data_IF_099558294212
#
_entry.id   IF_099558294212
#
_cell.length_a   1.000
_cell.length_b   1.000
_cell.length_c   1.000
_cell.angle_alpha   90.00
_cell.angle_beta   90.00
_cell.angle_gamma   90.00
#
_symmetry.space_group_name_H-M   'P 1'
#
loop_
_entity.id
_entity.type
_entity.pdbx_description
1 polymer ?
#
# COMPACT_ATOMS: atom_id res chain seq x y z
N UNK A 1 -9.35 15.50 -1.32
CA UNK A 1 -7.98 15.76 -1.90
C UNK A 1 -6.89 14.89 -1.02
N UNK A 2 -6.36 14.93 0.28
CA UNK A 2 -5.40 14.18 0.79
C UNK A 2 -5.24 12.98 1.02
N UNK A 3 -6.47 12.14 0.88
CA UNK A 3 -6.23 11.11 0.71
C UNK A 3 -5.34 10.16 -0.61
N UNK A 4 -6.21 11.40 -1.70
CA UNK A 4 -6.19 10.45 -3.12
C UNK A 4 -4.39 11.39 -3.52
N UNK A 5 -4.03 12.24 -2.69
CA UNK A 5 -2.33 12.89 -3.12
C UNK A 5 -1.48 11.43 -2.93
N UNK A 6 -1.98 10.98 -1.36
CA UNK A 6 -0.74 9.73 -0.83
C UNK A 6 -1.16 8.80 -1.45
N UNK A 7 -2.42 8.28 -2.17
CA UNK A 7 -2.47 6.79 -3.21
C UNK A 7 -1.71 6.77 -3.91
N UNK A 8 -1.71 8.45 -4.94
CA UNK A 8 -0.99 8.43 -6.01
C UNK A 8 0.22 8.93 -5.65
N UNK A 9 1.09 8.96 -4.59
CA UNK A 9 2.41 9.08 -4.32
C UNK A 9 2.50 7.48 -4.39
N UNK A 10 2.02 6.82 -3.28
CA UNK A 10 2.62 5.16 -3.45
C UNK A 10 2.53 4.72 -5.02
N UNK A 11 1.56 4.85 -6.04
CA UNK A 11 1.47 4.92 -6.96
C UNK A 11 3.12 5.11 -8.07
N UNK A 12 3.12 6.57 -7.77
CA UNK A 12 4.33 6.83 -8.02
C UNK A 12 5.94 5.83 -7.99
N UNK A 13 5.80 5.89 -6.73
CA UNK A 13 6.77 5.20 -6.03
C UNK A 13 6.46 3.61 -6.77
N UNK A 14 5.50 3.00 -6.84
CA UNK A 14 5.35 2.02 -7.13
C UNK A 14 6.07 1.61 -8.71
N UNK A 15 5.36 2.42 -10.05
CA UNK A 15 6.02 2.48 -10.98
C UNK A 15 7.21 2.61 -10.81
N UNK A 16 8.12 3.66 -10.39
CA UNK A 16 9.80 3.80 -9.83
C UNK A 16 10.58 2.93 -9.74
N UNK A 17 10.15 1.86 -9.02
CA UNK A 17 10.71 1.10 -8.37
C UNK A 17 10.35 -0.24 -9.34
N UNK A 18 9.46 -0.33 -9.82
CA UNK A 18 8.90 -1.68 -10.47
C UNK A 18 10.06 -1.28 -12.09
N UNK A 19 9.92 -0.52 -12.73
CA UNK A 19 10.28 -0.14 -13.67
C UNK A 19 11.83 0.02 -13.61
N UNK A 20 12.51 0.71 -12.83
CA UNK A 20 13.75 0.51 -11.98
C UNK A 20 14.59 -0.79 -11.97
N UNK A 21 13.78 -1.75 -11.41
CA UNK A 21 14.27 -2.93 -10.85
C UNK A 21 14.44 -3.87 -12.10
N UNK A 22 12.88 -3.84 -12.80
CA UNK A 22 12.77 -4.55 -13.91
C UNK A 22 13.96 -4.59 -14.82
N UNK A 23 14.55 -3.01 -14.84
CA UNK A 23 15.72 -2.68 -16.26
C UNK A 23 16.65 -3.72 -15.75
N UNK A 24 16.72 -3.73 -14.75
CA UNK A 24 18.07 -4.68 -13.75
C UNK A 24 18.26 -6.25 -14.10
N UNK A 25 17.08 -6.78 -14.53
CA UNK A 25 16.98 -7.94 -14.92
C UNK A 25 17.30 -7.84 -16.37
N UNK A 26 18.02 -9.09 -16.52
CA UNK A 26 18.35 -9.55 -18.10
C UNK A 26 17.15 -9.62 -18.86
N UNK A 27 16.83 -9.41 -20.04
CA UNK A 27 15.76 -9.88 -20.84
C UNK A 27 15.31 -11.06 -21.04
N UNK A 28 15.85 -11.75 -20.94
CA UNK A 28 15.79 -13.53 -21.18
C UNK A 28 15.03 -14.13 -19.46
N UNK A 29 15.03 -13.02 -18.78
CA UNK A 29 14.57 -13.32 -17.26
C UNK A 29 13.16 -12.44 -16.88
N UNK A 30 12.82 -11.73 -18.07
CA UNK A 30 11.64 -10.74 -17.97
C UNK A 30 10.67 -10.65 -19.28
N UNK A 31 9.27 -10.45 -18.91
CA UNK A 31 9.02 -9.81 -20.39
C UNK A 31 8.57 -8.55 -20.66
N UNK A 32 8.57 -8.69 -21.77
CA UNK A 32 8.97 -7.21 -22.98
C UNK A 32 7.89 -6.19 -21.97
N UNK A 33 8.33 -5.41 -21.30
CA UNK A 33 8.07 -4.12 -20.41
C UNK A 33 8.51 -2.92 -20.86
N UNK A 34 7.57 -1.95 -21.31
CA UNK A 34 7.79 -0.68 -22.29
C UNK A 34 7.15 0.31 -21.55
N UNK A 35 8.03 1.31 -20.49
CA UNK A 35 6.94 2.01 -19.66
C UNK A 35 7.62 3.49 -20.30
N UNK A 36 6.96 3.99 -20.74
CA UNK A 36 7.36 5.92 -21.27
C UNK A 36 8.46 6.55 -20.39
N UNK A 37 9.39 6.90 -20.90
CA UNK A 37 10.19 7.56 -20.03
C UNK A 37 9.75 9.25 -19.35
N UNK A 38 8.63 9.72 -20.41
CA UNK A 38 7.88 10.71 -19.51
C UNK A 38 7.16 10.58 -18.51
N UNK A 39 6.66 9.05 -18.17
CA UNK A 39 5.54 8.96 -17.37
C UNK A 39 6.87 8.91 -15.83
N UNK A 40 8.08 8.38 -16.16
CA UNK A 40 9.03 8.14 -15.03
C UNK A 40 9.23 9.53 -14.68
N UNK A 41 9.80 10.49 -15.69
CA UNK A 41 10.08 12.15 -15.04
C UNK A 41 8.99 12.57 -14.47
N UNK A 42 7.51 12.27 -14.98
CA UNK A 42 6.41 12.63 -14.14
C UNK A 42 6.57 12.36 -12.59
N UNK A 43 6.38 10.43 -12.51
CA UNK A 43 6.36 10.20 -11.20
C UNK A 43 7.77 11.16 -10.32
N UNK A 44 8.84 10.70 -10.72
CA UNK A 44 9.77 11.89 -9.97
C UNK A 44 9.52 13.47 -9.59
N UNK A 45 8.84 13.88 -10.17
CA UNK A 45 8.31 15.28 -10.44
C UNK A 45 7.40 15.27 -9.07
N UNK A 46 6.63 14.37 -9.20
CA UNK A 46 4.60 14.46 -8.53
C UNK A 46 5.28 13.77 -7.32
N UNK A 47 6.12 13.13 -6.92
CA UNK A 47 6.56 12.48 -5.43
C UNK A 47 6.64 14.03 -4.79
N UNK A 48 7.41 14.71 -4.69
CA UNK A 48 7.81 16.47 -3.69
C UNK A 48 5.94 17.09 -4.00
N UNK A 49 5.37 16.59 -5.18
CA UNK A 49 4.38 17.97 -5.38
C UNK A 49 2.91 17.28 -4.14
N UNK A 50 2.96 15.44 -4.46
CA UNK A 50 1.86 15.24 -3.62
C UNK A 50 1.77 14.86 -2.15
N UNK A 51 3.60 14.60 -1.63
CA UNK A 51 4.32 14.84 -0.43
C UNK A 51 3.74 16.11 0.20
N UNK A 52 3.56 16.75 -0.82
CA UNK A 52 3.46 18.62 0.29
C UNK A 52 2.28 18.52 0.82
N UNK A 53 0.98 18.09 0.26
CA UNK A 53 -0.46 18.04 0.19
C UNK A 53 -0.51 17.84 2.09
N UNK A 54 -0.16 16.94 2.73
CA UNK A 54 -0.69 17.07 3.98
C UNK A 54 0.50 17.94 4.74
N UNK A 55 1.48 18.58 4.48
CA UNK A 55 2.05 19.54 4.69
C UNK A 55 1.21 20.92 4.59
N UNK A 56 0.92 21.20 3.47
CA UNK A 56 0.12 22.54 3.36
C UNK A 56 -1.51 22.77 4.38
N UNK A 57 -1.52 20.97 4.38
CA UNK A 57 -2.82 21.07 5.49
C UNK A 57 -2.22 21.56 6.62
N UNK A 58 -0.98 21.06 7.46
CA UNK A 58 -0.62 21.29 8.70
C UNK A 58 -0.47 22.74 8.70
N UNK A 59 0.14 23.30 7.87
CA UNK A 59 0.49 25.17 7.96
C UNK A 59 -0.56 25.54 8.00
N UNK A 60 -2.15 25.04 7.24
CA UNK A 60 -3.20 26.26 7.43
C UNK A 60 -3.66 25.82 8.69
N UNK A 61 -4.02 24.93 9.43
CA UNK A 61 -4.18 24.52 10.71
C UNK A 61 -3.74 25.14 11.72
N UNK A 62 -2.06 25.12 11.85
CA UNK A 62 -1.37 25.72 12.64
C UNK A 62 -1.21 26.87 12.45
N UNK A 63 -1.08 28.05 11.44
CA UNK A 63 -1.67 29.23 11.24
C UNK A 63 -2.70 29.90 11.69
N UNK A 64 -3.77 28.74 11.32
CA UNK A 64 -4.92 29.29 12.44
C UNK A 64 -5.19 29.31 14.26
N UNK A 65 -4.46 27.84 14.57
CA UNK A 65 -4.57 27.76 16.06
C UNK A 65 -3.71 28.09 16.62
N UNK A 66 -2.19 28.76 15.96
CA UNK A 66 -1.36 30.28 16.76
C UNK A 66 -1.67 31.42 16.03
N UNK A 67 -2.50 32.03 15.95
CA UNK A 67 -2.90 33.39 14.71
C UNK A 67 -1.46 33.66 14.30
N UNK A 68 -0.75 32.79 13.64
CA UNK A 68 0.60 33.40 12.79
C UNK A 68 0.49 32.96 11.23
N UNK A 69 1.25 34.00 11.00
CA UNK A 69 1.22 33.81 9.23
C UNK A 69 1.11 32.21 8.64
N UNK A 70 0.86 32.08 7.73
CA UNK A 70 1.23 30.87 7.10
C UNK A 70 2.57 30.37 6.53
N UNK A 71 3.44 31.77 6.44
CA UNK A 71 4.52 31.76 5.79
C UNK A 71 5.61 31.33 6.60
N UNK A 72 5.33 32.07 8.18
CA UNK A 72 5.98 31.89 9.11
C UNK A 72 5.42 30.12 9.91
N UNK A 73 4.13 29.27 9.71
CA UNK A 73 4.33 28.69 10.04
C UNK A 73 5.11 27.49 9.26
N UNK A 74 4.82 27.54 7.88
CA UNK A 74 5.69 27.02 6.84
C UNK A 74 6.97 26.83 7.18
N UNK A 75 7.28 27.84 7.02
CA UNK A 75 8.83 27.82 7.83
C UNK A 75 9.53 26.84 8.56
N UNK A 76 8.82 27.56 9.96
CA UNK A 76 8.75 26.56 11.20
C UNK A 76 9.07 25.02 10.93
N UNK A 77 7.56 24.10 10.25
CA UNK A 77 6.88 23.52 9.85
C UNK A 77 8.60 22.32 9.18
N UNK A 78 9.25 23.04 7.85
CA UNK A 78 9.93 22.95 7.51
C UNK A 78 11.28 22.67 7.41
N UNK A 79 11.64 23.59 8.45
CA UNK A 79 12.92 23.65 9.56
C UNK A 79 13.53 22.96 10.80
N UNK A 80 11.96 23.03 11.42
CA UNK A 80 12.20 22.20 12.48
C UNK A 80 11.68 20.80 13.01
N UNK A 81 10.58 21.08 12.14
CA UNK A 81 9.82 19.38 11.87
C UNK A 81 9.78 18.26 11.07
N UNK A 82 10.36 16.88 11.76
CA UNK A 82 10.54 15.81 10.57
C UNK A 82 10.01 15.81 9.28
N UNK A 83 8.68 15.98 9.12
CA UNK A 83 8.16 15.85 8.07
C UNK A 83 8.39 17.00 7.19
N UNK A 84 8.58 18.13 7.40
CA UNK A 84 9.27 19.14 6.56
C UNK A 84 10.75 19.03 5.95
N UNK A 85 11.23 18.69 6.58
CA UNK A 85 12.77 18.24 6.97
C UNK A 85 13.05 17.35 5.93
N UNK A 86 12.23 16.08 5.63
CA UNK A 86 11.87 15.06 5.21
C UNK A 86 11.59 15.52 3.71
N UNK A 87 10.63 16.24 3.37
CA UNK A 87 9.98 16.94 1.86
C UNK A 87 11.02 17.90 1.67
N UNK A 88 12.18 18.61 2.17
CA UNK A 88 12.96 19.60 1.93
C UNK A 88 13.94 18.45 0.66
N UNK A 89 14.13 16.99 1.99
CA UNK A 89 15.28 15.97 1.06
C UNK A 89 14.91 15.48 0.18
N UNK A 90 13.61 15.31 -0.32
CA UNK A 90 12.45 14.60 -0.93
C UNK A 90 12.44 15.30 -2.21
N UNK A 91 12.62 17.20 -1.94
CA UNK A 91 12.32 17.47 -3.40
C UNK A 91 14.15 17.80 -3.89
N UNK A 92 14.93 17.87 -3.10
CA UNK A 92 16.50 17.38 -3.57
C UNK A 92 16.57 16.54 -4.56
N UNK A 93 16.07 15.20 -3.63
CA UNK A 93 16.14 13.85 -4.55
C UNK A 93 15.66 13.42 -5.70
N UNK A 94 14.03 14.26 -5.51
CA UNK A 94 13.14 14.17 -6.69
C UNK A 94 13.88 15.07 -7.48
N UNK A 95 14.45 16.04 -7.51
CA UNK A 95 14.53 17.19 -8.87
C UNK A 95 16.13 16.53 -9.33
N UNK A 96 17.02 15.81 -8.60
CA UNK A 96 18.07 14.77 -8.82
C UNK A 96 17.35 13.51 -9.94
N UNK A 97 16.56 12.94 -9.46
CA UNK A 97 16.00 12.31 -9.91
C UNK A 97 15.19 12.29 -11.40
N UNK A 98 14.55 13.40 -11.46
CA UNK A 98 13.85 13.88 -12.66
C UNK A 98 15.35 14.60 -13.71
N UNK A 99 16.00 14.98 -13.54
CA UNK A 99 16.70 15.46 -14.25
C UNK A 99 17.41 13.83 -14.99
N UNK A 100 18.02 13.14 -13.60
CA UNK A 100 18.57 11.84 -14.20
C UNK A 100 17.60 10.87 -15.57
N UNK A 101 16.44 11.23 -14.90
CA UNK A 101 15.48 10.33 -15.89
C UNK A 101 15.13 10.98 -17.27
N UNK A 102 15.13 12.18 -17.47
CA UNK A 102 15.07 13.25 -18.37
C UNK A 102 15.75 13.56 -19.40
N UNK A 103 16.90 13.44 -19.19
CA UNK A 103 18.30 13.41 -20.24
C UNK A 103 18.47 12.27 -20.68
N UNK A 104 18.16 12.73 -22.38
CA UNK A 104 17.99 11.62 -23.23
C UNK A 104 19.72 10.96 -23.21
N UNK A 105 20.51 11.50 -22.64
CA UNK A 105 22.08 11.48 -22.78
C UNK A 105 22.16 9.66 -21.62
N UNK A 106 21.91 9.80 -21.13
CA UNK A 106 21.60 8.35 -19.87
C UNK A 106 20.68 7.31 -19.80
N UNK A 107 19.65 7.77 -20.80
CA UNK A 107 19.00 6.81 -21.40
C UNK A 107 19.39 5.32 -21.77
N UNK A 108 20.54 5.43 -22.39
CA UNK A 108 21.19 4.04 -22.81
C UNK A 108 22.10 3.73 -21.66
N UNK A 109 22.63 4.28 -20.75
CA UNK A 109 23.35 3.97 -20.33
C UNK A 109 22.83 2.76 -18.83
N UNK A 110 24.19 1.77 -18.37
CA UNK A 110 24.09 0.42 -18.09
C UNK A 110 24.01 0.72 -16.68
N UNK A 111 24.45 1.93 -15.99
CA UNK A 111 24.38 2.16 -14.61
C UNK A 111 23.44 3.23 -14.07
N UNK A 112 22.93 3.57 -15.40
CA UNK A 112 21.77 5.08 -14.77
C UNK A 112 20.13 4.15 -13.88
N UNK A 113 19.91 3.12 -14.47
CA UNK A 113 18.96 2.22 -13.57
C UNK A 113 19.14 2.12 -12.29
N UNK A 114 20.19 1.92 -11.93
CA UNK A 114 20.58 1.36 -10.83
C UNK A 114 20.89 2.54 -9.18
N UNK A 115 21.60 3.71 -10.02
CA UNK A 115 21.56 5.23 -9.58
C UNK A 115 19.98 5.51 -9.19
N UNK A 116 19.57 5.37 -10.24
CA UNK A 116 17.66 5.88 -10.16
C UNK A 116 17.23 5.04 -9.45
N UNK A 117 17.36 3.82 -9.19
CA UNK A 117 17.14 2.84 -7.79
C UNK A 117 16.90 2.90 -6.94
N UNK A 118 18.81 3.40 -6.52
CA UNK A 118 19.37 3.92 -5.51
C UNK A 118 18.47 5.52 -4.82
N UNK A 119 18.55 6.30 -5.54
CA UNK A 119 17.84 7.48 -4.88
C UNK A 119 16.42 7.08 -4.72
N UNK A 120 15.57 6.12 -5.58
CA UNK A 120 14.49 6.15 -5.70
C UNK A 120 13.77 5.26 -3.82
N UNK A 121 15.04 4.32 -3.72
CA UNK A 121 15.30 4.13 -1.88
C UNK A 121 15.49 4.78 -0.87
N UNK A 122 16.13 5.72 -0.86
CA UNK A 122 16.94 6.60 -0.38
C UNK A 122 15.22 7.88 -0.08
N UNK A 123 14.66 7.95 -1.42
CA UNK A 123 13.44 8.68 -1.24
C UNK A 123 11.72 8.21 -0.50
N UNK A 124 12.32 6.71 -0.42
CA UNK A 124 11.15 5.95 0.52
C UNK A 124 11.72 5.81 1.93
N UNK A 125 12.87 6.12 2.07
CA UNK A 125 13.69 6.26 3.57
C UNK A 125 13.34 7.68 3.83
N UNK A 126 13.35 8.98 3.34
CA UNK A 126 12.96 9.63 3.75
C UNK A 126 11.27 9.96 4.19
N UNK A 127 10.90 9.28 3.52
CA UNK A 127 9.24 9.03 3.42
C UNK A 127 9.19 8.31 5.35
N UNK A 128 9.73 7.04 5.15
CA UNK A 128 9.98 6.71 6.54
C UNK A 128 9.99 7.72 7.45
N UNK A 129 10.86 8.73 6.78
CA UNK A 129 11.47 9.67 8.38
C UNK A 129 10.42 10.50 8.51
N UNK A 130 9.97 11.19 7.65
CA UNK A 130 8.64 11.92 7.75
C UNK A 130 7.31 11.19 8.60
N UNK A 131 7.37 10.49 9.14
CA UNK A 131 6.32 9.41 9.26
C UNK A 131 6.52 9.45 11.01
N UNK A 132 4.76 9.13 11.41
CA UNK A 132 4.69 9.18 12.58
C UNK A 132 5.72 8.29 13.70
N UNK A 133 5.22 7.12 13.34
CA UNK A 133 6.42 6.24 13.96
C UNK A 133 7.94 6.71 14.38
N UNK A 134 8.38 7.01 13.18
CA UNK A 134 9.82 7.68 13.16
C UNK A 134 9.97 8.98 14.15
N UNK A 135 8.98 10.14 14.27
CA UNK A 135 9.09 10.35 15.56
C UNK A 135 8.96 10.32 16.65
N UNK A 136 7.99 9.45 16.92
CA UNK A 136 7.71 8.62 18.40
C UNK A 136 8.85 7.65 19.10
N UNK A 137 9.52 6.86 18.56
CA UNK A 137 9.99 5.39 17.84
C UNK A 137 11.34 5.81 17.37
N UNK A 138 11.68 7.06 16.94
CA UNK A 138 13.31 7.19 16.12
C UNK A 138 13.23 6.54 15.14
N UNK A 139 14.59 5.42 15.36
CA UNK A 139 15.33 4.74 14.27
C UNK A 139 14.81 3.17 14.27
N UNK A 140 14.28 3.40 15.55
CA UNK A 140 13.30 1.73 15.04
C UNK A 140 12.08 1.84 14.22
N UNK A 141 11.21 3.23 14.49
CA UNK A 141 10.10 3.66 13.87
C UNK A 141 10.47 3.65 12.49
N UNK A 142 11.62 4.43 12.20
CA UNK A 142 12.10 4.87 10.39
C UNK A 142 12.55 3.69 10.07
N UNK A 143 13.48 2.50 10.87
CA UNK A 143 13.72 0.95 10.08
C UNK A 143 12.63 0.20 9.49
N UNK A 144 11.65 0.82 10.46
CA UNK A 144 10.14 -0.43 10.36
C UNK A 144 9.60 -0.22 9.15
N UNK A 145 9.20 1.44 8.98
CA UNK A 145 8.02 2.09 7.80
C UNK A 145 8.94 1.98 6.89
N UNK A 146 10.32 2.36 6.81
CA UNK A 146 10.84 2.47 5.69
C UNK A 146 11.12 0.40 5.11
N UNK A 147 11.36 -0.53 6.14
CA UNK A 147 11.42 -1.70 5.28
C UNK A 147 9.95 -1.91 4.89
N UNK A 148 8.89 -1.87 5.27
CA UNK A 148 7.50 -2.06 5.12
C UNK A 148 7.19 -1.47 3.83
N UNK A 149 7.81 0.20 4.01
CA UNK A 149 7.16 0.58 2.29
C UNK A 149 8.08 0.42 1.11
N UNK A 150 9.57 0.07 1.66
CA UNK A 150 10.21 -0.70 0.64
C UNK A 150 10.15 -2.11 -0.03
N UNK A 151 9.49 -2.92 1.15
CA UNK A 151 8.94 -4.49 0.52
C UNK A 151 7.73 -4.59 -0.57
N UNK A 152 7.07 -3.26 0.16
CA UNK A 152 5.62 -3.08 -0.91
C UNK A 152 6.21 -2.76 -1.77
N UNK A 153 6.73 -1.58 -2.11
CA UNK A 153 7.06 -0.84 -3.77
C UNK A 153 7.98 -1.71 -4.48
N UNK A 154 8.68 -2.60 -3.85
CA UNK A 154 9.49 -3.57 -4.77
C UNK A 154 8.53 -4.64 -5.14
N UNK A 155 7.77 -5.29 -4.28
CA UNK A 155 6.49 -6.57 -4.23
C UNK A 155 5.94 -5.89 -5.78
N UNK A 156 4.71 -4.86 -5.03
CA UNK A 156 3.21 -4.72 -5.72
C UNK A 156 4.12 -3.52 -7.37
N UNK A 157 5.02 -2.61 -6.89
CA UNK A 157 5.44 -1.79 -8.03
C UNK A 157 6.11 -2.71 -9.53
N UNK A 158 6.66 -3.85 -9.08
CA UNK A 158 7.18 -4.91 -10.19
C UNK A 158 6.05 -5.79 -10.79
N UNK A 159 4.80 -6.20 -9.57
CA UNK A 159 4.18 -6.74 -10.61
C UNK A 159 3.16 -5.69 -11.14
N UNK A 160 3.10 -4.43 -10.72
CA UNK A 160 2.09 -3.87 -11.17
C UNK A 160 2.81 -3.36 -12.56
N UNK A 161 3.85 -2.98 -12.74
CA UNK A 161 4.47 -2.42 -14.41
C UNK A 161 5.14 -3.78 -15.20
N UNK A 162 4.95 -4.83 -14.45
CA UNK A 162 4.85 -6.45 -15.38
C UNK A 162 3.59 -6.53 -15.95
N UNK A 163 2.62 -6.17 -15.25
CA UNK A 163 1.22 -6.55 -15.44
C UNK A 163 0.34 -5.98 -16.22
N UNK A 164 0.63 -4.03 -16.56
CA UNK A 164 0.09 -3.05 -17.36
C UNK A 164 1.10 -3.07 -18.44
N UNK A 165 2.27 -3.10 -18.33
CA UNK A 165 3.21 -2.26 -19.12
C UNK A 165 4.09 -3.46 -19.94
N UNK A 166 3.66 -5.20 -19.77
CA UNK A 166 4.00 -5.86 -20.73
C UNK A 166 3.50 -5.77 -21.81
N UNK A 167 4.22 -5.98 -23.37
CA UNK A 167 3.89 -5.67 -24.27
C UNK A 167 3.09 -7.39 -25.23
N UNK A 168 3.64 -8.58 -24.57
CA UNK A 168 3.70 -10.28 -24.52
C UNK A 168 3.72 -10.60 -23.66
N UNK A 169 3.21 -11.78 -24.18
CA UNK A 169 3.22 -13.07 -22.80
C UNK A 169 4.50 -13.77 -23.03
N UNK A 170 5.89 -13.68 -23.45
CA UNK A 170 7.14 -14.00 -24.36
C UNK A 170 7.77 -13.82 -22.18
N UNK A 171 8.87 -15.11 -22.16
CA UNK A 171 9.30 -15.01 -20.61
C UNK A 171 8.85 -15.18 -19.46
N UNK A 172 7.19 -14.91 -19.30
CA UNK A 172 6.71 -15.14 -18.12
C UNK A 172 7.21 -16.41 -16.98
N UNK A 173 7.55 -17.39 -17.67
CA UNK A 173 8.31 -18.34 -16.55
C UNK A 173 9.14 -18.30 -16.19
N UNK A 174 10.20 -17.75 -17.13
CA UNK A 174 11.12 -17.10 -16.54
C UNK A 174 11.26 -15.90 -15.55
N UNK A 175 10.41 -15.17 -15.63
CA UNK A 175 10.19 -14.11 -14.72
C UNK A 175 9.51 -14.19 -13.02
N UNK A 176 8.43 -15.25 -13.37
CA UNK A 176 7.88 -16.23 -12.00
C UNK A 176 8.49 -16.45 -11.41
N UNK A 177 9.97 -17.14 -12.25
CA UNK A 177 11.16 -18.14 -11.14
C UNK A 177 12.09 -17.77 -10.54
N UNK A 178 12.11 -16.14 -10.88
CA UNK A 178 12.63 -15.27 -9.90
C UNK A 178 11.85 -14.21 -8.63
N UNK A 179 10.92 -13.57 -9.35
CA UNK A 179 10.01 -12.57 -8.85
C UNK A 179 9.29 -13.78 -7.65
N UNK A 180 9.22 -14.55 -8.11
CA UNK A 180 8.09 -15.26 -6.69
C UNK A 180 8.84 -15.39 -5.38
N UNK A 181 10.22 -16.16 -5.25
CA UNK A 181 10.56 -15.79 -3.90
C UNK A 181 11.44 -14.58 -3.70
N UNK A 182 11.41 -13.50 -4.66
CA UNK A 182 11.16 -12.11 -4.37
C UNK A 182 9.93 -11.10 -3.36
N UNK A 183 8.79 -11.67 -4.36
CA UNK A 183 7.84 -11.39 -3.98
C UNK A 183 7.11 -12.11 -2.33
N UNK A 184 7.73 -13.58 -2.10
CA UNK A 184 7.10 -13.85 -0.88
C UNK A 184 8.07 -13.28 0.10
N UNK A 185 9.72 -13.01 -0.26
CA UNK A 185 10.61 -12.35 1.34
C UNK A 185 9.76 -10.92 1.19
N UNK A 186 9.39 -10.23 0.14
CA UNK A 186 8.92 -8.69 0.79
C UNK A 186 7.54 -8.88 1.25
N UNK A 187 6.52 -9.72 1.04
CA UNK A 187 5.60 -9.97 1.86
C UNK A 187 5.75 -10.62 3.25
N UNK A 188 7.20 -11.40 4.08
CA UNK A 188 7.06 -11.59 5.12
C UNK A 188 7.85 -10.17 5.62
N UNK A 189 8.75 -9.39 4.90
CA UNK A 189 8.98 -8.24 5.36
C UNK A 189 7.80 -6.83 5.92
N UNK A 190 7.08 -7.42 4.69
CA UNK A 190 6.04 -6.46 5.10
C UNK A 190 5.13 -6.50 6.03
N UNK A 191 4.38 -8.16 6.28
CA UNK A 191 3.86 -8.67 7.18
C UNK A 191 4.99 -8.27 8.32
N UNK A 192 5.94 -8.39 8.81
CA UNK A 192 6.72 -8.45 10.03
C UNK A 192 6.71 -6.88 10.37
N UNK A 193 7.40 -6.23 9.35
CA UNK A 193 7.19 -4.88 9.96
C UNK A 193 6.08 -4.18 9.95
N UNK A 194 4.68 -4.37 9.50
CA UNK A 194 3.62 -4.18 9.94
C UNK A 194 2.96 -4.66 10.79
N UNK A 195 3.27 -5.79 11.65
CA UNK A 195 2.89 -5.87 13.10
C UNK A 195 3.70 -5.31 14.04
N UNK A 196 5.04 -4.79 13.84
CA UNK A 196 5.75 -4.25 14.45
C UNK A 196 5.10 -2.79 14.45
N UNK A 197 4.81 -1.83 13.20
CA UNK A 197 4.52 -0.88 13.35
C UNK A 197 2.72 -0.78 13.97
N UNK A 198 1.64 -1.99 14.07
CA UNK A 198 0.54 -1.76 14.83
C UNK A 198 0.92 -1.93 16.74
N UNK A 199 2.39 -2.24 16.66
CA UNK A 199 2.43 -2.21 18.10
C UNK A 199 3.03 -1.18 18.41
N UNK A 200 2.89 0.09 17.88
CA UNK A 200 3.26 1.03 18.13
C UNK A 200 2.14 1.83 17.62
N UNK A 201 1.05 1.79 16.34
CA UNK A 201 0.51 2.92 16.48
C UNK A 201 -0.84 2.27 16.91
N UNK A 202 -1.72 1.10 17.15
CA UNK A 202 -2.58 0.25 17.06
C UNK A 202 -2.39 -0.85 18.14
N UNK A 203 -2.03 -0.85 19.68
CA UNK A 203 -2.01 -1.68 20.35
C UNK A 203 -3.19 -2.45 21.17
N UNK A 204 -4.20 -1.77 21.09
CA UNK A 204 -5.86 -2.38 21.12
C UNK A 204 -6.73 -2.54 19.92
N UNK A 205 -6.28 -3.68 18.92
CA UNK A 205 -6.78 -4.09 17.79
C UNK A 205 -8.15 -3.63 17.61
N UNK A 206 -8.82 -4.69 18.57
CA UNK A 206 -10.30 -5.00 18.31
C UNK A 206 -10.65 -3.46 18.58
N UNK A 207 -10.82 -2.98 19.89
CA UNK A 207 -11.65 -1.65 20.58
C UNK A 207 -10.80 -0.88 18.99
N UNK A 208 -9.95 -0.44 18.36
CA UNK A 208 -9.50 0.37 18.30
C UNK A 208 -10.61 0.26 16.47
N UNK A 209 -11.11 -0.76 16.48
CA UNK A 209 -12.29 -0.71 15.52
C UNK A 209 -13.05 0.10 15.48
N UNK A 210 -14.07 0.58 16.74
CA UNK A 210 -14.78 1.57 17.19
C UNK A 210 -14.08 3.58 16.25
N UNK A 211 -13.24 3.33 16.35
CA UNK A 211 -12.19 4.98 15.14
C UNK A 211 -12.22 4.55 13.59
N UNK A 212 -12.37 5.42 13.08
CA UNK A 212 -12.22 5.33 11.49
C UNK A 212 -10.67 5.25 11.36
N UNK A 213 -9.53 4.89 12.11
CA UNK A 213 -8.32 4.47 11.84
C UNK A 213 -8.66 2.81 12.09
N UNK A 214 -8.67 2.07 13.00
CA UNK A 214 -9.11 0.65 13.36
C UNK A 214 -10.00 0.35 12.36
N UNK A 215 -11.31 0.74 11.89
CA UNK A 215 -12.36 0.26 10.36
C UNK A 215 -11.21 0.78 9.23
N UNK A 216 -10.34 1.27 9.13
CA UNK A 216 -9.48 1.09 7.63
C UNK A 216 -8.54 0.46 8.04
N UNK A 217 -7.95 0.25 8.98
CA UNK A 217 -6.73 -0.96 9.11
C UNK A 217 -7.89 -2.18 9.20
N UNK A 218 -8.79 -2.43 9.27
CA UNK A 218 -9.30 -3.96 9.01
C UNK A 218 -9.68 -4.30 7.80
N UNK A 219 -9.94 -2.98 7.20
CA UNK A 219 -10.20 -3.31 5.79
C UNK A 219 -8.83 -3.40 4.64
N UNK A 220 -8.13 -3.18 5.54
CA UNK A 220 -6.66 -3.40 4.54
C UNK A 220 -5.98 -4.52 4.93
N UNK A 221 -6.28 -5.15 6.26
CA UNK A 221 -6.15 -6.62 6.60
C UNK A 221 -6.85 -7.19 5.43
N UNK A 222 -8.12 -7.43 5.46
CA UNK A 222 -9.02 -7.83 5.11
C UNK A 222 -8.92 -8.37 3.20
N UNK A 223 -7.98 -6.75 2.83
CA UNK A 223 -7.78 -6.74 1.41
C UNK A 223 -6.68 -7.71 1.03
N UNK A 224 -5.49 -7.87 2.20
CA UNK A 224 -4.59 -8.70 1.89
C UNK A 224 -5.03 -10.18 1.66
N UNK A 225 -6.40 -10.84 2.00
CA UNK A 225 -7.05 -11.74 1.75
C UNK A 225 -7.14 -11.78 0.62
N UNK A 226 -7.44 -11.81 -0.78
CA UNK A 226 -7.24 -12.01 -1.96
C UNK A 226 -5.64 -11.14 -2.92
N UNK A 227 -5.57 -10.38 -2.46
CA UNK A 227 -4.29 -10.17 -2.73
C UNK A 227 -2.81 -12.09 -2.18
N UNK A 228 -3.55 -11.94 -0.96
CA UNK A 228 -2.51 -13.33 -1.35
C UNK A 228 -2.90 -14.27 -2.24
N UNK A 229 -4.61 -14.53 -1.79
CA UNK A 229 -4.86 -15.62 -3.39
C UNK A 229 -4.81 -15.51 -4.58
N UNK A 230 -4.56 -14.25 -4.67
CA UNK A 230 -3.74 -14.22 -6.54
C UNK A 230 -2.40 -14.29 -6.77
N UNK A 231 -1.50 -14.06 -5.86
CA UNK A 231 -0.21 -13.70 -5.47
C UNK A 231 0.44 -15.79 -5.33
N UNK A 232 -0.81 -16.31 -4.44
CA UNK A 232 -0.76 -17.86 -4.66
C UNK A 232 -0.91 -18.77 -5.66
N UNK A 233 -2.00 -17.74 -6.55
CA UNK A 233 -1.77 -18.26 -7.70
C UNK A 233 -0.97 -18.02 -8.87
N UNK A 234 -0.63 -16.86 -8.84
CA UNK A 234 0.27 -16.42 -9.77
C UNK A 234 1.70 -17.20 -9.86
N UNK A 235 2.02 -17.07 -7.99
CA UNK A 235 3.55 -17.83 -7.86
C UNK A 235 3.23 -19.15 -8.13
N UNK A 236 2.36 -20.28 -7.71
CA UNK A 236 2.61 -21.27 -7.61
C UNK A 236 1.75 -22.24 -8.73
N UNK A 237 0.54 -21.95 -9.04
CA UNK A 237 -0.18 -22.32 -9.19
C UNK A 237 -0.28 -22.46 -11.00
N UNK A 238 0.08 -21.41 -11.12
CA UNK A 238 0.75 -20.83 -12.73
C UNK A 238 0.79 -22.12 -13.80
N UNK A 239 1.88 -22.75 -13.63
CA UNK A 239 2.51 -23.82 -14.42
C UNK A 239 1.68 -24.75 -14.73
N UNK A 240 0.59 -25.24 -13.65
CA UNK A 240 -0.27 -26.17 -13.88
C UNK A 240 -1.41 -25.56 -14.86
N UNK A 241 -1.74 -24.54 -14.62
CA UNK A 241 -3.19 -23.47 -15.21
C UNK A 241 -2.31 -23.52 -16.93
N UNK A 242 -0.88 -22.72 -16.53
CA UNK A 242 -0.62 -22.78 -18.38
C UNK A 242 -0.56 -24.11 -18.99
N UNK A 243 -0.22 -24.97 -18.65
CA UNK A 243 -0.10 -26.25 -19.18
C UNK A 243 -1.53 -27.05 -19.55
N UNK A 244 -2.58 -26.66 -18.36
CA UNK A 244 -3.95 -26.96 -18.48
C UNK A 244 -4.48 -25.95 -19.94
N UNK A 245 -4.43 -24.79 -19.85
CA UNK A 245 -5.61 -24.20 -20.65
C UNK A 245 -4.56 -23.11 -21.64
N UNK A 246 -4.22 -23.62 -22.90
CA UNK A 246 -3.78 -23.02 -23.89
C UNK A 246 -4.06 -21.36 -24.07
N UNK A 247 -5.16 -21.10 -23.53
CA UNK A 247 -5.76 -20.05 -23.60
C UNK A 247 -5.51 -18.99 -22.35
N UNK A 248 -4.16 -19.34 -21.09
CA UNK A 248 -3.89 -18.73 -20.05
C UNK A 248 -3.24 -17.96 -20.11
N UNK A 249 -3.09 -16.68 -19.89
CA UNK A 249 -2.00 -15.71 -19.69
C UNK A 249 -2.11 -14.84 -18.57
N UNK A 250 -1.16 -15.03 -17.95
CA UNK A 250 -0.01 -14.86 -17.08
C UNK A 250 -0.58 -12.93 -17.01
N UNK A 251 -0.20 -12.25 -17.41
CA UNK A 251 -0.66 -11.05 -17.93
C UNK A 251 -1.90 -10.83 -17.00
N UNK A 252 -2.92 -11.14 -17.45
CA UNK A 252 -4.06 -10.79 -17.22
C UNK A 252 -4.77 -11.19 -15.61
N UNK A 253 -4.07 -11.80 -14.98
CA UNK A 253 -4.42 -12.47 -13.64
C UNK A 253 -3.35 -11.45 -12.94
N UNK A 254 -2.35 -11.10 -13.32
CA UNK A 254 -1.54 -10.36 -12.41
C UNK A 254 -2.01 -9.12 -12.78
N UNK A 255 -2.23 -8.38 -13.55
CA UNK A 255 -3.45 -7.04 -13.91
C UNK A 255 -4.32 -7.15 -12.75
N UNK A 256 -5.22 -7.97 -12.80
CA UNK A 256 -5.96 -8.33 -11.46
C UNK A 256 -5.68 -8.28 -10.19
N UNK A 257 -4.45 -8.88 -9.45
CA UNK A 257 -3.80 -9.37 -8.17
C UNK A 257 -2.83 -7.60 -8.32
N UNK A 258 -2.86 -6.88 -9.19
CA UNK A 258 -2.15 -5.48 -9.00
C UNK A 258 -3.29 -4.68 -8.57
N UNK A 259 -4.21 -4.68 -8.85
CA UNK A 259 -5.57 -3.84 -9.00
C UNK A 259 -6.16 -4.01 -7.50
N UNK A 260 -6.19 -5.08 -6.69
CA UNK A 260 -6.22 -5.99 -5.81
C UNK A 260 -4.91 -5.11 -4.63
N UNK A 261 -4.47 -4.92 -4.89
CA UNK A 261 -3.27 -4.52 -4.42
C UNK A 261 -3.28 -3.46 -4.16
N UNK A 262 -3.59 -2.35 -5.53
CA UNK A 262 -4.05 -0.96 -5.45
C UNK A 262 -4.91 -0.80 -4.36
N UNK A 263 -6.07 -0.91 -3.80
CA UNK A 263 -7.27 -1.10 -3.22
C UNK A 263 -6.43 -1.52 -1.83
N UNK A 264 -5.53 -1.83 -1.85
CA UNK A 264 -4.61 -2.06 -0.33
C UNK A 264 -3.87 -1.16 -0.21
N UNK A 265 -3.36 -0.10 -1.36
CA UNK A 265 -2.34 0.91 -0.89
C UNK A 265 -3.48 1.65 -1.11
N UNK A 266 -4.45 1.82 -1.28
CA UNK A 266 -5.59 3.11 -0.80
C UNK A 266 -6.29 2.71 0.51
N UNK A 267 -6.31 1.49 0.84
CA UNK A 267 -6.74 2.03 1.93
C UNK A 267 -5.56 2.22 2.77
N UNK A 268 -4.67 2.19 2.89
CA UNK A 268 -3.46 2.66 3.72
C UNK A 268 -3.08 3.75 3.41
N UNK A 269 -3.20 4.67 2.19
CA UNK A 269 -3.35 6.10 1.88
C UNK A 269 -4.38 6.98 2.98
N UNK A 270 -5.65 6.51 3.03
CA UNK A 270 -6.38 6.73 3.81
C UNK A 270 -5.96 6.61 5.35
N UNK A 271 -5.51 5.33 6.03
CA UNK A 271 -4.97 5.20 7.09
C UNK A 271 -3.88 6.24 7.65
N UNK A 272 -2.85 6.51 6.70
CA UNK A 272 -1.45 7.11 6.64
C UNK A 272 -2.05 9.24 7.50
N UNK A 273 -3.51 9.76 6.82
CA UNK A 273 -4.09 10.55 6.86
C UNK A 273 -5.03 10.73 8.40
N UNK A 274 -4.75 9.50 8.98
CA UNK A 274 -6.03 9.35 10.00
C UNK A 274 -5.10 9.57 11.26
N UNK A 275 -5.69 9.66 12.44
CA UNK A 275 -5.14 10.04 14.17
C UNK A 275 -4.61 8.49 14.50
N UNK A 276 -3.74 7.77 14.80
CA UNK A 276 -3.12 6.20 14.93
C UNK A 276 -3.99 6.02 16.30
N UNK A 277 -4.81 4.93 16.81
CA UNK A 277 -5.15 5.44 18.09
C UNK A 277 -3.86 4.42 19.42
N UNK A 278 -3.46 5.19 19.83
CA UNK A 278 -2.13 4.86 20.70
C UNK A 278 -3.12 4.13 21.90
N UNK A 279 -3.99 4.41 22.43
CA UNK A 279 -4.73 4.59 23.23
C UNK A 279 -6.28 4.84 22.92
N UNK A 280 -7.44 4.03 22.56
CA UNK A 280 -8.19 3.94 22.09
C UNK A 280 -9.29 4.82 22.78
N UNK A 281 -9.23 4.88 24.22
CA UNK A 281 -10.23 5.87 24.87
C UNK A 281 -10.04 7.23 24.84
N UNK A 282 -8.33 7.34 24.77
CA UNK A 282 -7.77 8.76 24.56
C UNK A 282 -8.24 9.27 23.01
N UNK A 283 -7.90 8.43 22.29
CA UNK A 283 -8.65 9.24 21.09
C UNK A 283 -9.73 9.33 20.91
N UNK A 284 -10.45 8.74 21.35
CA UNK A 284 -12.37 9.12 21.22
C UNK A 284 -12.81 10.05 21.67
N UNK A 285 -11.43 11.28 22.92
CA UNK A 285 -11.88 12.06 23.55
C UNK A 285 -11.60 13.55 22.69
N UNK A 286 -10.90 12.81 21.19
CA UNK A 286 -10.63 13.97 20.36
C UNK A 286 -11.04 13.84 18.52
N UNK A 287 -11.70 12.40 18.35
CA UNK A 287 -12.03 11.48 17.25
C UNK A 287 -13.04 11.26 17.51
N UNK A 288 -14.33 11.71 16.54
CA UNK A 288 -15.78 10.88 16.85
C UNK A 288 -15.39 9.18 16.25
N UNK A 289 -16.69 8.43 16.91
CA UNK A 289 -16.17 7.07 16.74
C UNK A 289 -16.76 7.11 15.25
N UNK A 290 -16.42 5.61 14.38
CA UNK A 290 -16.46 5.70 12.98
C UNK A 290 -17.72 5.87 12.57
N UNK A 291 -17.94 6.10 11.53
CA UNK A 291 -19.85 6.08 11.04
C UNK A 291 -20.21 4.84 10.21
N UNK A 292 -19.06 4.09 10.37
CA UNK A 292 -19.28 2.79 9.77
C UNK A 292 -19.51 1.65 10.81
N UNK A 293 -18.48 1.88 11.97
CA UNK A 293 -18.78 1.42 13.11
C UNK A 293 -20.18 1.85 14.09
N UNK A 294 -20.76 3.04 13.91
CA UNK A 294 -21.77 3.33 14.88
C UNK A 294 -23.28 3.27 13.63
N UNK A 295 -22.82 2.95 12.61
CA UNK A 295 -23.85 2.11 11.64
C UNK A 295 -24.30 0.65 11.58
N UNK A 296 -23.45 -0.15 12.24
CA UNK A 296 -23.40 -1.14 12.60
C UNK A 296 -23.50 -2.13 13.88
N UNK A 297 -23.03 -1.03 14.92
CA UNK A 297 -22.79 -2.00 16.14
C UNK A 297 -24.30 -1.07 16.10
N UNK A 298 -25.25 -1.93 17.07
CA UNK A 298 -26.14 -1.80 17.99
C UNK A 298 -26.51 -1.64 19.38
N UNK A 299 -25.17 -1.71 19.86
CA UNK A 299 -24.86 -1.52 21.10
C UNK A 299 -24.63 -0.07 21.86
N UNK A 300 -25.15 0.35 23.14
CA UNK A 300 -24.82 1.56 23.88
C UNK A 300 -23.22 1.80 23.14
N UNK A 301 -22.75 3.18 22.55
CA UNK A 301 -21.22 3.40 22.63
C UNK A 301 -21.41 3.81 23.72
N UNK A 302 -19.81 3.84 24.33
CA UNK A 302 -19.44 4.52 25.20
C UNK A 302 -17.86 4.67 25.12
N UNK A 303 -17.10 6.05 25.55
CA UNK A 303 -15.11 5.83 25.49
C UNK A 303 -14.86 4.98 26.29
N UNK A 304 -15.53 4.07 27.15
CA UNK A 304 -15.22 3.25 28.21
C UNK A 304 -15.54 1.73 27.54
N UNK A 305 -16.31 1.54 26.76
CA UNK A 305 -16.41 0.57 25.88
C UNK A 305 -15.44 -0.62 25.71
N UNK A 306 -15.32 -1.88 26.11
CA UNK A 306 -14.40 -3.13 25.54
C UNK A 306 -15.14 -3.87 24.42
N UNK A 307 -14.46 -3.90 23.45
CA UNK A 307 -14.92 -4.73 22.25
C UNK A 307 -14.83 -5.97 22.43
N UNK A 308 -15.93 -6.95 22.80
CA UNK A 308 -15.63 -8.41 22.40
C UNK A 308 -16.29 -9.12 21.46
N UNK A 309 -15.69 -10.20 21.38
CA UNK A 309 -16.51 -10.83 20.47
C UNK A 309 -17.16 -12.03 20.73
N UNK A 310 -18.67 -11.97 19.82
CA UNK A 310 -19.75 -12.85 20.02
C UNK A 310 -20.04 -13.44 18.92
N UNK A 311 -19.97 -14.34 18.76
CA UNK A 311 -20.55 -15.09 17.42
C UNK A 311 -21.78 -15.68 17.39
N UNK A 312 -22.67 -14.59 16.91
CA UNK A 312 -24.27 -14.75 16.18
C UNK A 312 -24.17 -15.54 15.09
N UNK A 313 -25.40 -15.77 14.60
CA UNK A 313 -25.76 -16.27 12.97
C UNK A 313 -25.76 -15.27 12.39
N UNK A 314 -25.57 -13.72 12.42
CA UNK A 314 -25.42 -13.03 11.07
C UNK A 314 -23.84 -13.05 10.92
N UNK A 315 -22.66 -12.78 11.90
CA UNK A 315 -21.68 -13.32 11.78
C UNK A 315 -20.98 -14.52 11.14
N UNK A 316 -21.53 -15.57 11.15
CA UNK A 316 -21.71 -16.98 11.00
C UNK A 316 -22.16 -16.68 9.36
N UNK A 317 -22.79 -16.32 9.29
CA UNK A 317 -23.37 -16.72 7.44
C UNK A 317 -22.38 -15.62 6.95
N UNK A 318 -22.04 -14.11 7.49
CA UNK A 318 -21.26 -13.42 6.40
C UNK A 318 -19.65 -14.22 6.49
N UNK A 319 -19.28 -14.99 7.34
CA UNK A 319 -17.96 -15.28 7.47
C UNK A 319 -18.23 -16.49 6.76
N UNK A 320 -18.90 -17.73 6.11
CA UNK A 320 -19.35 -18.55 6.05
C UNK A 320 -19.26 -18.11 4.18
N UNK A 321 -19.94 -16.80 3.97
CA UNK A 321 -20.38 -16.08 2.73
C UNK A 321 -18.48 -15.75 1.90
N UNK A 322 -17.78 -14.98 2.94
CA UNK A 322 -16.55 -14.97 2.46
C UNK A 322 -15.44 -15.81 2.36
N UNK A 323 -15.58 -17.10 2.77
CA UNK A 323 -14.74 -18.34 2.80
C UNK A 323 -14.95 -19.02 1.28
N UNK A 324 -16.56 -19.02 1.12
CA UNK A 324 -17.15 -19.74 -0.19
C UNK A 324 -16.70 -18.55 -1.40
N UNK A 325 -16.44 -17.60 -1.22
CA UNK A 325 -16.15 -16.36 -2.39
C UNK A 325 -14.37 -16.64 -2.30
N UNK A 326 -13.56 -16.78 -1.15
CA UNK A 326 -12.31 -17.14 -1.11
C UNK A 326 -12.00 -18.38 -2.01
N UNK A 327 -12.82 -19.28 -1.69
CA UNK A 327 -12.80 -20.90 -2.30
C UNK A 327 -13.31 -20.68 -4.25
N UNK A 328 -14.20 -19.79 -4.47
CA UNK A 328 -14.47 -19.35 -5.53
C UNK A 328 -13.44 -18.56 -6.31
N UNK A 329 -12.36 -17.90 -5.85
CA UNK A 329 -11.14 -17.27 -6.68
C UNK A 329 -10.31 -18.12 -6.92
N UNK A 330 -10.10 -19.35 -6.25
CA UNK A 330 -9.75 -20.55 -6.31
C UNK A 330 -10.08 -20.89 -7.29
N UNK A 331 -11.40 -21.66 -7.49
CA UNK A 331 -11.92 -22.15 -8.43
C UNK A 331 -12.21 -21.10 -9.65
N UNK A 332 -12.16 -19.96 -10.37
CA UNK A 332 -12.21 -19.35 -11.14
C UNK A 332 -10.63 -19.17 -11.72
N UNK A 333 -10.06 -19.14 -11.14
CA UNK A 333 -8.60 -19.49 -11.34
C UNK A 333 -8.57 -20.84 -12.40
N UNK A 334 -8.53 -21.98 -11.69
CA UNK A 334 -8.57 -23.26 -12.27
C UNK A 334 -9.53 -23.38 -13.86
N UNK A 335 -10.82 -22.44 -13.70
CA UNK A 335 -11.71 -22.44 -14.86
C UNK A 335 -10.78 -21.13 -15.77
N UNK A 336 -9.70 -20.52 -15.52
CA UNK A 336 -9.11 -19.13 -16.42
C UNK A 336 -10.21 -17.98 -16.63
N UNK A 337 -11.52 -17.52 -15.81
CA UNK A 337 -12.14 -16.52 -15.48
C UNK A 337 -11.44 -15.31 -14.77
N UNK A 338 -10.74 -15.00 -15.19
CA UNK A 338 -9.94 -13.42 -14.22
C UNK A 338 -11.42 -13.03 -13.78
N UNK A 339 -12.31 -11.81 -14.11
CA UNK A 339 -13.12 -11.18 -13.98
C UNK A 339 -14.08 -11.98 -12.80
N UNK A 340 -14.72 -13.05 -12.93
CA UNK A 340 -15.16 -13.56 -11.48
C UNK A 340 -14.34 -13.14 -10.55
N UNK A 341 -13.41 -14.40 -10.71
CA UNK A 341 -12.37 -14.51 -9.36
C UNK A 341 -12.05 -12.73 -8.61
N UNK A 342 -11.70 -11.91 -9.42
CA UNK A 342 -11.85 -10.60 -8.86
C UNK A 342 -12.54 -9.85 -7.91
N UNK A 343 -13.96 -9.89 -8.83
CA UNK A 343 -15.42 -9.62 -7.95
C UNK A 343 -15.00 -11.01 -6.40
N UNK A 344 -14.89 -11.75 -6.84
CA UNK A 344 -15.18 -13.11 -5.96
C UNK A 344 -14.09 -12.72 -4.48
N UNK A 345 -12.43 -12.16 -4.92
CA UNK A 345 -11.88 -11.67 -4.09
C UNK A 345 -11.97 -10.05 -3.22
N UNK A 346 -12.94 -9.18 -3.99
CA UNK A 346 -13.19 -7.82 -3.65
C UNK A 346 -14.23 -8.57 -2.47
N UNK A 347 -15.18 -9.03 -2.76
CA UNK A 347 -16.35 -9.90 -2.26
C UNK A 347 -15.93 -10.55 -0.65
N UNK A 348 -14.67 -11.06 -0.64
CA UNK A 348 -13.98 -12.06 0.58
C UNK A 348 -13.85 -11.12 1.15
N UNK A 349 -13.37 -9.72 0.66
CA UNK A 349 -12.93 -8.84 2.03
C UNK A 349 -14.40 -8.20 2.49
N UNK A 350 -15.22 -7.75 1.73
CA UNK A 350 -16.35 -7.33 2.04
C UNK A 350 -17.54 -8.03 3.11
N UNK A 351 -17.61 -9.23 3.15
CA UNK A 351 -18.31 -10.15 3.90
C UNK A 351 -17.47 -10.71 4.40
N UNK A 352 -15.98 -10.45 5.07
CA UNK A 352 -15.21 -10.52 5.87
C UNK A 352 -15.41 -9.43 6.80
N UNK A 353 -15.48 -8.29 6.15
CA UNK A 353 -15.88 -7.25 7.11
C UNK A 353 -16.69 -7.18 8.03
N UNK A 354 -17.78 -7.48 7.15
CA UNK A 354 -19.92 -7.79 7.92
C UNK A 354 -19.40 -8.60 8.41
N UNK A 355 -18.84 -9.60 8.50
CA UNK A 355 -19.04 -10.97 9.65
C UNK A 355 -18.15 -10.59 10.80
N UNK A 356 -17.07 -9.89 10.57
CA UNK A 356 -16.05 -9.49 11.72
C UNK A 356 -16.90 -8.43 12.32
N UNK A 357 -17.73 -7.56 11.73
CA UNK A 357 -18.23 -6.01 12.25
C UNK A 357 -19.51 -7.04 13.24
N UNK A 358 -20.17 -7.49 12.84
CA UNK A 358 -21.59 -8.41 13.48
C UNK A 358 -21.29 -9.08 14.48
N UNK A 359 -20.02 -9.75 14.50
CA UNK A 359 -19.55 -10.85 15.48
C UNK A 359 -18.84 -9.85 16.96
N UNK A 360 -18.91 -8.15 16.60
CA UNK A 360 -18.65 -7.45 18.18
C UNK A 360 -19.90 -7.50 19.08
N UNK A 361 -19.73 -7.38 20.22
CA UNK A 361 -20.28 -6.88 20.84
C UNK A 361 -19.95 -6.37 22.31
#
# INVERSE_FOLDING_TARGET
MIYVSEGLLYVCFAILTGTLLLKLVPEKNRPSVTVPNGLLVACAIAIPVLSYVPIHKLALVFAEDFDMTYTSILKSILLDINTGKAWVWTVIGSAGLAFLLGLKAFRSDKHMPKVALFVTFLLIVWLGYAGHASSLYGFRGLATHAAHFLAVSVWIGTLFVAGWFSKDDAHWPAFLRWFSPLAIACVLVTLLAGFVLMSFTTPEYVNAWMLPYGQMLLMKHLLILPLLLFAYSNGFAYKRAAAANPSFSPKKWVKAESVVALLALAATAALGQQTPPHTVKETLQSVSPSPLFTSIYKGQFSPDLTLTFSIGLDSLLMLTAALLMAGGVLWMYRSNRVVPAFFMGVLTAAFGYFGLMFAIA
#
